data_IF_571517591438
#
_entry.id   IF_571517591438
#
_cell.length_a   1.000
_cell.length_b   1.000
_cell.length_c   1.000
_cell.angle_alpha   90.00
_cell.angle_beta   90.00
_cell.angle_gamma   90.00
#
_symmetry.space_group_name_H-M   'P 1'
#
loop_
_entity.id
_entity.type
_entity.pdbx_description
1 polymer ?
#
# COMPACT_ATOMS: atom_id res chain seq x y z
N UNK A 1 -0.63 -1.61 11.53
CA UNK A 1 0.71 -2.30 11.50
C UNK A 1 -0.04 -3.53 12.02
N UNK A 2 0.62 -4.88 11.64
CA UNK A 2 0.58 -6.24 11.78
C UNK A 2 1.33 -7.17 11.56
N UNK A 3 1.92 -8.11 12.74
CA UNK A 3 2.66 -9.22 12.23
C UNK A 3 2.16 -10.46 11.91
N UNK A 4 2.55 -11.25 10.84
CA UNK A 4 2.04 -12.30 10.45
C UNK A 4 2.93 -13.32 11.02
N UNK A 5 2.26 -14.07 11.80
CA UNK A 5 2.51 -15.24 12.69
C UNK A 5 3.06 -16.60 11.80
N UNK A 6 2.51 -16.31 10.18
CA UNK A 6 2.33 -17.35 9.44
C UNK A 6 3.84 -17.25 8.91
N UNK A 7 3.78 -16.48 7.86
CA UNK A 7 4.69 -15.66 7.13
C UNK A 7 6.01 -15.17 7.87
N UNK A 8 6.00 -14.81 9.66
CA UNK A 8 6.96 -13.65 10.09
C UNK A 8 7.11 -12.71 9.88
N UNK A 9 6.34 -11.92 8.76
CA UNK A 9 6.43 -10.58 8.27
C UNK A 9 5.55 -9.74 9.18
N UNK A 10 6.08 -8.04 9.04
CA UNK A 10 5.16 -7.15 9.48
C UNK A 10 4.73 -6.49 7.91
N UNK A 11 2.94 -6.37 8.08
CA UNK A 11 3.07 -5.27 7.44
C UNK A 11 2.35 -4.13 7.93
N UNK A 12 2.29 -2.71 7.55
CA UNK A 12 2.28 -1.77 7.29
C UNK A 12 1.81 -0.60 6.74
N UNK A 13 0.75 -0.64 7.03
CA UNK A 13 -0.24 0.41 6.09
C UNK A 13 -0.10 2.12 6.56
N UNK A 14 -0.20 2.49 5.58
CA UNK A 14 -0.16 4.20 5.67
C UNK A 14 -1.41 4.89 4.72
N UNK A 15 -2.29 5.25 5.46
CA UNK A 15 -3.56 6.78 4.62
C UNK A 15 -2.61 7.93 4.89
N UNK A 16 -2.55 8.01 3.13
CA UNK A 16 -1.55 9.55 3.07
C UNK A 16 -2.38 10.13 1.45
N UNK A 17 -2.99 11.00 1.95
CA UNK A 17 -3.73 12.09 1.04
C UNK A 17 -2.83 13.02 0.53
N UNK A 18 -2.79 13.20 -0.98
CA UNK A 18 -1.61 14.32 -0.98
C UNK A 18 -2.84 15.72 -1.79
N UNK A 19 -2.26 16.67 -1.38
CA UNK A 19 -3.68 17.88 -1.95
C UNK A 19 -2.77 18.35 -3.35
N UNK A 20 -3.69 18.15 -4.44
CA UNK A 20 -3.73 18.49 -5.59
C UNK A 20 -2.92 19.94 -6.36
N UNK A 21 -2.98 20.85 -5.09
CA UNK A 21 -2.61 22.34 -5.60
C UNK A 21 -2.45 22.70 -4.28
N UNK A 22 -1.33 23.56 -4.05
CA UNK A 22 -0.61 24.54 -2.87
C UNK A 22 -1.44 25.42 -2.54
N UNK A 23 -2.59 25.60 -2.98
CA UNK A 23 -3.84 26.49 -2.88
C UNK A 23 -4.68 26.35 -1.81
N UNK A 24 -4.80 25.45 -1.90
CA UNK A 24 -5.35 24.59 -0.39
C UNK A 24 -5.24 24.94 1.23
N UNK A 25 -5.48 25.94 1.63
CA UNK A 25 -5.55 26.21 3.10
C UNK A 25 -5.82 25.46 4.33
N UNK A 26 -5.09 24.72 4.94
CA UNK A 26 -5.25 24.03 6.30
C UNK A 26 -5.36 24.72 7.56
N UNK A 27 -6.29 24.74 8.81
CA UNK A 27 -6.10 25.33 9.88
C UNK A 27 -4.96 24.34 10.67
N UNK A 28 -4.92 25.07 12.14
CA UNK A 28 -5.15 24.25 12.85
C UNK A 28 -4.72 22.98 13.79
N UNK A 29 -5.87 22.39 13.18
CA UNK A 29 -6.76 21.41 13.61
C UNK A 29 -6.69 20.71 12.16
N UNK A 30 -5.96 20.60 10.81
CA UNK A 30 -5.79 19.90 10.14
C UNK A 30 -7.00 19.75 8.93
N UNK A 31 -8.15 20.54 9.24
CA UNK A 31 -9.14 21.10 8.27
C UNK A 31 -8.70 21.77 7.29
N UNK A 32 -8.45 20.82 5.81
CA UNK A 32 -8.70 21.53 4.45
C UNK A 32 -9.82 22.63 3.83
N UNK A 33 -9.43 23.87 3.34
CA UNK A 33 -10.69 24.60 2.92
C UNK A 33 -9.82 25.29 1.68
N UNK A 34 -10.90 25.59 0.96
CA UNK A 34 -10.76 26.06 -0.56
C UNK A 34 -11.48 27.55 -0.05
N UNK A 35 -10.80 29.21 -0.47
CA UNK A 35 -10.91 30.17 -0.08
C UNK A 35 -11.46 30.52 -1.50
N UNK A 36 -12.67 31.21 -1.99
CA UNK A 36 -12.86 31.78 -2.63
C UNK A 36 -13.93 33.14 -2.47
N UNK A 37 -13.85 34.36 -2.66
CA UNK A 37 -14.06 35.61 -2.45
C UNK A 37 -14.70 35.49 -0.96
N UNK A 38 -13.94 35.74 -0.02
CA UNK A 38 -13.81 35.22 1.60
C UNK A 38 -14.84 34.20 1.87
N UNK A 39 -15.31 33.35 1.11
CA UNK A 39 -15.51 32.18 1.68
C UNK A 39 -15.04 31.00 1.78
N UNK A 40 -14.82 30.16 3.08
CA UNK A 40 -14.14 29.18 3.34
C UNK A 40 -15.01 27.97 2.96
N UNK A 41 -15.05 27.40 1.86
CA UNK A 41 -14.96 25.80 2.16
C UNK A 41 -14.47 24.28 2.45
N UNK A 42 -15.32 24.01 3.42
CA UNK A 42 -14.34 22.79 3.99
C UNK A 42 -13.60 21.73 2.74
N UNK A 43 -12.92 20.62 2.93
CA UNK A 43 -12.76 20.08 1.63
C UNK A 43 -12.66 18.53 2.38
N UNK A 44 -13.27 17.62 2.27
CA UNK A 44 -12.55 16.16 2.85
C UNK A 44 -12.04 15.56 2.12
N UNK A 45 -11.38 14.87 3.07
CA UNK A 45 -9.75 14.54 2.76
C UNK A 45 -9.74 13.21 1.38
N UNK A 46 -10.55 12.91 1.34
CA UNK A 46 -11.36 11.61 0.47
C UNK A 46 -11.43 12.22 -1.13
N UNK A 47 -12.07 13.71 -0.71
CA UNK A 47 -12.67 13.85 -2.31
C UNK A 47 -11.38 13.98 -3.38
N UNK A 48 -11.73 12.99 -4.42
CA UNK A 48 -10.91 12.49 -5.22
C UNK A 48 -10.41 14.38 -6.64
N UNK A 49 -11.29 15.33 -5.93
CA UNK A 49 -11.06 16.19 -6.79
C UNK A 49 -9.81 17.26 -6.07
N UNK A 50 -9.83 16.76 -5.14
CA UNK A 50 -8.67 18.02 -4.67
C UNK A 50 -7.96 17.24 -3.99
N UNK A 51 -7.73 16.03 -3.71
CA UNK A 51 -6.67 14.96 -3.50
C UNK A 51 -6.50 13.86 -4.06
N UNK A 52 -5.29 13.59 -4.08
CA UNK A 52 -4.74 12.16 -4.66
C UNK A 52 -4.39 11.39 -3.49
N UNK A 53 -5.08 10.07 -3.63
CA UNK A 53 -4.59 8.82 -2.52
C UNK A 53 -3.41 8.17 -3.01
N UNK A 54 -2.65 8.63 -1.93
CA UNK A 54 -1.25 8.24 -1.72
C UNK A 54 -1.13 7.37 -1.04
N UNK A 55 -1.84 6.58 -0.42
CA UNK A 55 -1.83 5.56 0.52
C UNK A 55 -1.02 3.72 -0.01
N UNK A 56 -0.55 3.37 1.18
CA UNK A 56 0.50 2.54 1.01
C UNK A 56 0.13 1.03 1.75
N UNK A 57 0.65 -0.05 1.16
CA UNK A 57 1.16 -0.89 2.59
C UNK A 57 2.48 -1.24 1.69
N UNK A 58 3.82 -1.76 3.54
CA UNK A 58 4.62 -2.53 2.77
C UNK A 58 4.87 -3.55 3.77
N UNK A 59 5.42 -4.20 3.98
CA UNK A 59 5.81 -5.47 4.19
C UNK A 59 7.71 -5.36 4.44
N UNK A 60 7.90 -6.02 5.87
CA UNK A 60 8.83 -6.09 6.20
C UNK A 60 9.29 -7.34 6.98
N UNK A 61 10.38 -8.09 6.49
CA UNK A 61 11.04 -9.07 7.47
C UNK A 61 12.00 -9.16 8.07
N UNK A 62 11.64 -9.02 10.02
CA UNK A 62 12.39 -8.37 10.82
C UNK A 62 13.44 -9.86 10.93
N UNK A 63 13.42 -10.61 10.37
CA UNK A 63 14.49 -11.96 10.57
C UNK A 63 15.95 -11.38 9.75
N UNK A 64 15.44 -10.82 8.43
CA UNK A 64 16.77 -10.61 7.32
C UNK A 64 16.55 -8.91 7.74
N UNK A 65 16.04 -8.31 8.26
CA UNK A 65 15.70 -7.17 8.02
C UNK A 65 15.51 -6.01 7.69
N UNK A 66 14.79 -6.46 6.13
CA UNK A 66 14.66 -6.01 4.81
C UNK A 66 13.25 -5.80 4.75
N UNK A 67 12.94 -4.77 3.70
CA UNK A 67 11.41 -4.31 2.94
C UNK A 67 11.44 -4.97 2.12
N UNK A 68 10.48 -5.99 1.93
CA UNK A 68 10.30 -7.10 0.96
C UNK A 68 9.48 -6.31 0.12
N UNK A 69 8.35 -5.57 0.10
CA UNK A 69 7.41 -5.52 -0.98
C UNK A 69 6.22 -4.27 -0.54
N UNK A 70 6.80 -3.47 -1.57
CA UNK A 70 4.77 -2.96 -1.68
C UNK A 70 4.15 -3.45 -2.02
N UNK A 71 2.29 -2.86 -1.59
CA UNK A 71 1.37 -3.70 -1.98
C UNK A 71 0.08 -2.65 -2.12
N UNK A 72 -0.56 -3.19 -2.90
CA UNK A 72 -1.43 -2.30 -3.61
C UNK A 72 -3.06 -2.80 -3.11
N UNK A 73 -2.94 -3.39 -1.70
CA UNK A 73 -4.20 -3.82 -1.14
C UNK A 73 -4.12 -2.82 0.29
N UNK A 74 -5.02 -2.17 0.59
CA UNK A 74 -5.09 -1.09 1.32
C UNK A 74 -6.38 -1.73 2.69
N UNK A 75 -6.09 -2.38 3.84
CA UNK A 75 -6.95 -2.40 4.75
C UNK A 75 -6.80 -0.95 5.83
N UNK A 76 -8.30 -0.83 6.32
CA UNK A 76 -8.69 0.25 7.13
C UNK A 76 -7.89 0.03 8.13
N UNK A 77 -8.40 -1.26 8.96
CA UNK A 77 -8.02 -2.27 10.34
C UNK A 77 -7.31 -3.47 9.91
N UNK A 78 -6.38 -4.28 10.96
CA UNK A 78 -5.97 -5.00 11.02
C UNK A 78 -5.75 -6.00 12.21
N UNK A 79 -6.49 -6.65 12.62
CA UNK A 79 -6.24 -7.85 13.42
C UNK A 79 -5.53 -8.59 13.51
N UNK A 80 -4.63 -9.28 14.57
CA UNK A 80 -3.58 -10.03 14.44
C UNK A 80 -4.18 -11.87 14.99
N UNK A 81 -4.08 -12.54 14.83
CA UNK A 81 -4.74 -14.26 14.94
C UNK A 81 -3.36 -14.88 14.92
N UNK A 82 -3.98 -16.01 15.30
CA UNK A 82 -2.12 -17.09 15.69
C UNK A 82 -1.67 -17.90 14.19
N UNK A 83 -2.49 -18.35 13.53
CA UNK A 83 -2.13 -18.73 12.66
C UNK A 83 -2.73 -17.80 11.05
N UNK A 84 -3.31 -17.19 11.07
CA UNK A 84 -3.83 -16.22 10.20
C UNK A 84 -3.69 -14.49 10.80
N UNK A 85 -4.07 -13.79 9.77
CA UNK A 85 -4.65 -12.56 10.24
C UNK A 85 -5.77 -12.04 9.80
N UNK A 86 -6.82 -11.07 9.94
CA UNK A 86 -7.63 -10.25 9.64
C UNK A 86 -7.44 -8.94 9.28
N UNK A 87 -8.38 -8.54 8.27
CA UNK A 87 -8.33 -6.99 8.19
C UNK A 87 -9.19 -6.66 7.51
N UNK A 88 -9.98 -5.19 7.83
CA UNK A 88 -11.28 -4.75 7.48
C UNK A 88 -10.97 -3.68 6.47
N UNK A 89 -11.81 -4.30 5.08
CA UNK A 89 -11.47 -3.08 3.95
C UNK A 89 -13.32 -2.99 3.33
N UNK A 90 -13.49 -1.76 3.70
CA UNK A 90 -14.66 -1.09 3.60
C UNK A 90 -15.42 -1.82 4.94
N UNK A 91 -16.87 -2.26 4.69
CA UNK A 91 -17.72 -2.87 5.71
C UNK A 91 -17.32 -4.40 6.22
N UNK A 92 -16.69 -4.74 5.69
CA UNK A 92 -16.22 -6.30 5.38
C UNK A 92 -14.64 -6.51 6.35
N UNK A 93 -15.02 -7.97 6.99
CA UNK A 93 -13.70 -8.59 7.58
C UNK A 93 -13.43 -9.97 6.49
N UNK A 94 -12.32 -9.62 6.45
CA UNK A 94 -11.51 -10.71 6.01
C UNK A 94 -10.41 -11.29 6.31
N UNK A 95 -10.33 -12.37 6.03
CA UNK A 95 -9.70 -13.18 6.96
C UNK A 95 -8.32 -13.99 5.90
N UNK A 96 -7.04 -13.83 6.28
CA UNK A 96 -5.83 -14.00 5.51
C UNK A 96 -5.17 -15.42 5.64
N UNK A 97 -4.32 -15.84 5.09
CA UNK A 97 -3.40 -17.08 5.15
C UNK A 97 -4.66 -18.27 5.16
N UNK A 98 -5.56 -18.40 4.43
CA UNK A 98 -6.54 -19.64 4.78
C UNK A 98 -6.74 -20.82 3.36
N UNK A 99 -6.46 -20.19 2.46
CA UNK A 99 -6.31 -20.51 0.98
C UNK A 99 -4.84 -20.74 0.48
N UNK A 100 -4.65 -22.03 0.14
CA UNK A 100 -3.50 -22.54 -0.48
C UNK A 100 -3.13 -22.59 -1.94
N UNK A 101 -4.19 -22.13 -2.43
CA UNK A 101 -4.21 -22.30 -3.88
C UNK A 101 -4.80 -21.03 -4.68
N UNK A 102 -4.54 -19.63 -3.86
CA UNK A 102 -4.97 -18.57 -4.56
C UNK A 102 -3.85 -17.36 -3.87
N UNK A 103 -3.29 -17.53 -5.03
CA UNK A 103 -1.85 -16.44 -4.37
C UNK A 103 -2.40 -14.74 -5.04
N UNK A 104 -1.94 -13.72 -4.25
CA UNK A 104 -1.82 -12.40 -4.98
C UNK A 104 -3.34 -12.38 -4.93
N UNK A 105 -4.11 -12.68 -4.30
CA UNK A 105 -5.53 -12.04 -3.93
C UNK A 105 -6.46 -11.38 -2.78
N UNK A 106 -6.48 -10.27 -2.79
CA UNK A 106 -7.18 -9.44 -1.67
C UNK A 106 -8.33 -8.73 -1.70
N UNK A 107 -9.45 -9.54 -1.25
CA UNK A 107 -10.11 -8.84 -1.31
C UNK A 107 -11.09 -8.99 -2.56
N UNK A 108 -10.82 -10.63 -2.64
CA UNK A 108 -11.57 -10.83 -4.13
C UNK A 108 -11.35 -9.91 -5.53
N UNK A 109 -9.51 -9.48 -5.29
CA UNK A 109 -9.30 -8.79 -6.37
C UNK A 109 -7.59 -9.88 -6.36
N UNK A 110 -7.18 -10.28 -7.72
CA UNK A 110 -6.49 -10.28 -8.35
C UNK A 110 -5.25 -9.28 -8.31
N UNK A 111 -4.23 -9.18 -7.31
CA UNK A 111 -3.24 -8.31 -8.05
C UNK A 111 -1.44 -8.92 -8.19
N UNK A 112 -1.27 -7.84 -9.21
CA UNK A 112 -0.28 -8.81 -10.34
C UNK A 112 1.09 -8.96 -9.14
N UNK A 113 1.97 -9.70 -9.77
CA UNK A 113 3.02 -9.71 -8.97
C UNK A 113 4.31 -9.21 -9.88
N UNK A 114 4.62 -7.88 -9.61
CA UNK A 114 5.72 -7.30 -10.24
C UNK A 114 7.07 -7.32 -9.57
N UNK A 115 8.35 -7.48 -10.04
CA UNK A 115 9.66 -7.51 -9.54
C UNK A 115 10.20 -6.67 -10.82
N UNK A 116 10.69 -5.17 -10.13
CA UNK A 116 11.58 -4.24 -10.31
C UNK A 116 13.00 -4.03 -10.02
N UNK A 117 14.27 -4.40 -11.09
CA UNK A 117 15.29 -4.62 -11.12
C UNK A 117 16.19 -3.42 -11.62
N UNK A 118 16.65 -3.37 -11.34
CA UNK A 118 18.38 -2.27 -11.60
C UNK A 118 19.44 -3.24 -12.32
N UNK A 119 19.67 -3.03 -13.95
CA UNK A 119 20.66 -4.13 -14.72
C UNK A 119 21.21 -2.77 -14.81
N UNK A 120 22.43 -2.20 -14.44
CA UNK A 120 23.34 -1.26 -14.60
C UNK A 120 24.34 -1.53 -14.46
N UNK A 121 25.65 -1.65 -15.77
CA UNK A 121 27.26 -1.88 -15.66
C UNK A 121 27.94 -0.56 -16.20
N UNK A 122 27.52 0.53 -15.41
CA UNK A 122 28.85 1.29 -15.90
C UNK A 122 28.26 2.56 -16.51
N UNK A 123 29.00 2.89 -17.84
CA UNK A 123 28.98 4.11 -18.32
C UNK A 123 28.15 2.99 -19.95
N UNK A 124 28.66 1.82 -19.74
CA UNK A 124 27.98 1.01 -21.30
C UNK A 124 26.57 0.22 -21.38
N UNK A 125 26.93 0.68 -22.86
CA UNK A 125 24.93 0.46 -23.12
C UNK A 125 25.25 -1.07 -23.37
N UNK A 126 24.18 -1.64 -22.46
CA UNK A 126 23.61 -2.94 -22.40
C UNK A 126 22.48 -3.37 -23.03
N UNK A 127 22.48 -4.47 -23.48
CA UNK A 127 21.10 -5.09 -23.88
C UNK A 127 21.02 -6.32 -23.61
N UNK A 128 19.95 -6.36 -23.11
CA UNK A 128 19.40 -7.46 -21.91
C UNK A 128 18.72 -8.55 -22.57
N UNK A 129 19.03 -9.59 -23.00
CA UNK A 129 18.88 -10.48 -23.80
C UNK A 129 18.11 -11.50 -23.58
N UNK A 130 17.69 -12.04 -22.15
CA UNK A 130 17.11 -12.65 -21.23
C UNK A 130 17.29 -12.59 -19.80
N UNK A 131 15.80 -12.53 -19.42
CA UNK A 131 15.50 -13.36 -18.19
C UNK A 131 15.16 -14.94 -17.29
N UNK A 132 15.86 -15.20 -16.46
CA UNK A 132 15.32 -16.57 -16.16
C UNK A 132 14.69 -16.60 -14.66
N UNK A 133 13.53 -16.88 -14.15
CA UNK A 133 13.35 -16.86 -13.71
C UNK A 133 12.92 -18.46 -12.27
N UNK A 134 13.09 -18.53 -10.97
CA UNK A 134 12.72 -19.24 -10.74
C UNK A 134 11.30 -19.39 -9.90
N UNK A 135 10.43 -19.74 -9.94
CA UNK A 135 8.87 -19.92 -9.25
C UNK A 135 9.22 -21.37 -8.18
N UNK A 136 8.90 -21.47 -6.72
CA UNK A 136 9.02 -22.05 -6.22
C UNK A 136 7.44 -22.01 -6.23
N UNK A 137 6.29 -23.35 -6.40
CA UNK A 137 4.64 -22.93 -6.34
C UNK A 137 4.39 -24.07 -4.21
#
# INVERSE_FOLDING_TARGET
>A
MIYDNTNEIIYITKKDFKPKSSKYVYDEKGTFFISSNNIKTEIALTNPEYFEDASWTISYDPKSKVWLSFHDWEPTFMLPGKSHFMSVNKDTIWKHNIRTDEFCNFYNVDYPFEVEFISATGQQVNSLKSVEYLLEA
#
